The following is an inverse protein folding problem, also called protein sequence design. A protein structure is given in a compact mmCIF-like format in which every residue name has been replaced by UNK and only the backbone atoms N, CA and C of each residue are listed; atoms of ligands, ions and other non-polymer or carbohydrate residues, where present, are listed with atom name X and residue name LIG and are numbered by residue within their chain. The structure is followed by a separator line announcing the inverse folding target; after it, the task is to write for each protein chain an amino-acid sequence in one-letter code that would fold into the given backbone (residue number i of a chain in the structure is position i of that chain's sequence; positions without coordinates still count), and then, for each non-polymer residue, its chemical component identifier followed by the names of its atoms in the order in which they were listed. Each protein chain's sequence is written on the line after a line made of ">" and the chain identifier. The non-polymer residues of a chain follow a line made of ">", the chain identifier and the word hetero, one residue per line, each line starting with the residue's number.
data_IF_164375148035
#
_entry.id   IF_164375148035
#
_cell.length_a   1.000
_cell.length_b   1.000
_cell.length_c   1.000
_cell.angle_alpha   90.00
_cell.angle_beta   90.00
_cell.angle_gamma   90.00
#
_symmetry.space_group_name_H-M   'P 1'
#
loop_
_entity.id
_entity.type
_entity.pdbx_description
1 polymer ?
#
# COMPACT_ATOMS: atom_id res chain seq x y z
N UNK A 1 -24.97 1.12 38.38
CA UNK A 1 -25.47 0.32 37.60
C UNK A 1 -24.29 0.55 36.29
N UNK A 2 -23.14 -0.01 36.16
CA UNK A 2 -22.09 0.03 35.58
C UNK A 2 -22.50 0.62 33.94
N UNK A 3 -21.81 1.72 33.13
CA UNK A 3 -22.27 1.94 31.48
C UNK A 3 -21.23 0.60 31.07
N UNK A 4 -20.94 -0.24 30.73
CA UNK A 4 -20.17 -1.33 29.79
C UNK A 4 -19.74 -0.73 28.78
N UNK A 5 -18.30 -0.66 28.41
CA UNK A 5 -17.64 0.16 27.10
C UNK A 5 -18.16 -0.69 26.14
N UNK A 6 -18.61 -0.33 24.98
CA UNK A 6 -18.82 -0.76 23.87
C UNK A 6 -18.24 0.16 22.72
N UNK A 7 -16.96 0.20 22.56
CA UNK A 7 -15.68 1.08 22.04
C UNK A 7 -14.72 0.81 21.89
N UNK A 8 -14.29 -0.28 20.69
CA UNK A 8 -12.97 -0.51 20.36
C UNK A 8 -13.24 -1.53 19.21
N UNK A 9 -13.23 -0.68 18.10
CA UNK A 9 -13.07 -1.87 17.24
C UNK A 9 -12.60 -0.83 15.90
N UNK A 10 -11.66 0.12 15.89
CA UNK A 10 -10.59 0.62 14.91
C UNK A 10 -9.29 1.34 15.32
N UNK A 11 -8.75 0.15 16.24
CA UNK A 11 -7.36 0.02 16.53
C UNK A 11 -6.53 -0.78 15.12
N UNK A 12 -5.82 -0.29 14.23
CA UNK A 12 -5.51 -1.06 13.13
C UNK A 12 -3.96 -1.20 14.30
N UNK A 13 -3.64 -2.25 13.86
CA UNK A 13 -1.97 -2.94 14.49
C UNK A 13 -0.78 -1.93 13.84
N UNK A 14 -0.87 -1.42 15.37
CA UNK A 14 0.57 -0.28 15.14
C UNK A 14 1.46 -1.23 15.84
N UNK A 15 2.14 -1.74 14.39
CA UNK A 15 2.99 -2.49 14.79
C UNK A 15 4.45 -1.28 15.34
N UNK A 16 4.34 -1.42 16.62
CA UNK A 16 5.53 -0.41 17.45
C UNK A 16 6.50 -1.04 17.47
N UNK A 17 7.22 -0.81 16.31
CA UNK A 17 8.68 -0.93 16.31
C UNK A 17 9.29 -0.02 17.60
N UNK A 18 9.66 -0.20 18.75
CA UNK A 18 10.31 0.67 19.78
C UNK A 18 11.15 1.51 18.87
N UNK A 19 10.97 2.65 19.00
CA UNK A 19 11.75 4.17 18.99
C UNK A 19 12.49 3.78 20.05
N UNK A 20 13.43 3.35 20.08
CA UNK A 20 14.92 3.88 20.91
C UNK A 20 15.48 4.79 19.88
N UNK A 21 15.13 6.32 20.19
CA UNK A 21 15.65 7.50 19.84
C UNK A 21 17.12 7.46 20.09
N UNK A 22 18.15 6.32 19.91
CA UNK A 22 19.57 6.57 19.58
C UNK A 22 19.81 8.18 18.62
N UNK A 23 20.26 9.01 19.19
CA UNK A 23 20.88 10.00 18.51
C UNK A 23 21.88 9.59 17.14
N UNK A 24 21.38 9.54 15.62
CA UNK A 24 21.96 8.62 15.00
C UNK A 24 22.91 10.07 15.17
N UNK A 25 24.45 9.63 14.79
CA UNK A 25 26.08 10.39 13.98
C UNK A 25 24.97 11.05 12.92
N UNK A 26 25.60 12.17 12.45
CA UNK A 26 24.85 12.77 11.18
C UNK A 26 26.11 12.16 10.08
N UNK A 27 25.71 10.82 9.99
CA UNK A 27 26.63 10.54 8.62
C UNK A 27 26.13 11.09 7.84
N UNK A 28 27.64 11.38 7.16
CA UNK A 28 28.00 12.58 5.60
C UNK A 28 27.32 12.03 4.80
N UNK A 29 26.21 12.32 3.72
CA UNK A 29 25.40 12.25 2.79
C UNK A 29 26.68 11.62 1.75
N UNK A 30 26.78 10.69 1.88
CA UNK A 30 28.16 10.21 0.85
C UNK A 30 27.05 10.14 -0.69
N UNK A 31 27.09 11.16 -1.06
CA UNK A 31 27.13 11.48 -2.91
C UNK A 31 28.29 10.27 -3.57
N UNK A 32 27.90 8.92 -3.51
CA UNK A 32 28.52 7.53 -4.06
C UNK A 32 27.27 7.81 -5.35
N UNK A 33 26.62 8.45 -6.15
CA UNK A 33 26.03 8.24 -7.58
C UNK A 33 27.09 7.03 -7.97
N UNK A 34 26.68 6.13 -8.06
CA UNK A 34 27.44 4.84 -8.51
C UNK A 34 26.50 5.29 -9.92
N UNK A 35 27.70 5.64 -11.14
CA UNK A 35 27.45 5.34 -12.80
C UNK A 35 26.32 3.81 -12.70
N UNK A 36 25.43 4.39 -12.83
CA UNK A 36 24.05 3.10 -13.39
C UNK A 36 22.97 3.60 -14.20
N UNK A 37 23.60 4.18 -15.24
CA UNK A 37 23.11 4.90 -15.94
C UNK A 37 21.52 4.09 -17.35
N UNK A 38 21.39 2.74 -16.77
CA UNK A 38 20.64 1.52 -17.59
C UNK A 38 19.74 0.45 -17.17
N UNK A 39 20.07 0.72 -15.38
CA UNK A 39 18.89 -0.26 -14.81
C UNK A 39 17.73 0.54 -14.47
N UNK A 40 16.43 -0.50 -14.63
CA UNK A 40 15.51 -0.03 -14.41
C UNK A 40 15.34 0.37 -12.63
N UNK A 41 14.33 1.32 -12.35
CA UNK A 41 14.38 1.84 -11.13
C UNK A 41 12.71 1.12 -10.15
N UNK A 42 12.91 0.89 -9.42
CA UNK A 42 11.67 0.98 -8.59
C UNK A 42 11.62 1.19 -6.73
N UNK A 43 10.50 2.17 -6.77
CA UNK A 43 10.57 2.99 -5.10
C UNK A 43 9.76 1.92 -4.40
N UNK A 44 10.03 1.31 -3.31
CA UNK A 44 9.33 0.71 -2.50
C UNK A 44 9.40 0.82 -1.35
N UNK A 45 7.84 1.02 -0.86
CA UNK A 45 7.23 1.21 0.49
C UNK A 45 6.68 0.41 0.93
N UNK A 46 7.19 -0.35 1.97
CA UNK A 46 6.79 -1.17 2.80
C UNK A 46 7.00 -0.90 3.96
N UNK A 47 6.03 -1.39 5.37
CA UNK A 47 6.21 -1.11 6.75
C UNK A 47 7.35 -1.38 7.60
N UNK A 48 8.18 -1.48 6.98
CA UNK A 48 9.76 -2.17 8.07
C UNK A 48 10.58 -2.35 7.06
N UNK A 49 11.72 -1.37 7.26
CA UNK A 49 13.05 -1.45 6.59
C UNK A 49 13.72 -2.75 6.77
N UNK A 50 13.71 -4.35 5.68
CA UNK A 50 13.79 -5.03 6.04
C UNK A 50 14.23 -5.39 4.29
N UNK A 51 15.44 -5.98 4.38
CA UNK A 51 16.07 -6.17 2.85
C UNK A 51 15.05 -7.55 2.41
N UNK A 52 14.84 -8.48 3.19
CA UNK A 52 14.40 -9.44 2.47
C UNK A 52 12.93 -8.87 2.16
N UNK A 53 12.80 -7.99 2.98
CA UNK A 53 10.64 -7.87 1.99
C UNK A 53 11.30 -7.01 0.74
N UNK A 54 12.25 -6.55 0.42
CA UNK A 54 12.83 -5.70 -0.64
C UNK A 54 12.95 -6.80 -1.84
N UNK A 55 13.69 -7.49 -1.58
CA UNK A 55 13.83 -8.94 -2.21
C UNK A 55 12.76 -9.80 -2.82
N UNK A 56 12.18 -9.72 -1.62
CA UNK A 56 10.52 -10.37 -2.40
C UNK A 56 9.44 -9.38 -2.76
N UNK A 57 9.25 -8.58 -2.86
CA UNK A 57 8.67 -7.17 -3.40
C UNK A 57 8.90 -7.44 -4.35
N UNK A 58 10.49 -7.74 -5.16
CA UNK A 58 10.89 -7.49 -6.22
C UNK A 58 10.74 -8.92 -7.04
N UNK A 59 10.78 -10.20 -6.16
CA UNK A 59 10.76 -11.66 -7.12
C UNK A 59 9.27 -11.63 -7.42
N UNK A 60 8.62 -11.38 -6.54
CA UNK A 60 6.69 -11.71 -6.34
C UNK A 60 5.54 -11.13 -6.67
N UNK A 61 6.14 -9.39 -6.82
CA UNK A 61 5.52 -8.90 -7.59
C UNK A 61 6.08 -7.93 -8.59
N UNK A 62 7.32 -7.45 -8.69
CA UNK A 62 7.39 -6.61 -9.67
C UNK A 62 8.21 -7.03 -10.61
N UNK A 63 8.51 -8.31 -10.59
CA UNK A 63 9.40 -9.11 -11.77
C UNK A 63 8.16 -9.78 -12.62
N UNK A 64 7.14 -10.40 -11.56
CA UNK A 64 6.41 -10.57 -12.33
C UNK A 64 5.49 -9.90 -13.52
N UNK A 65 5.26 -8.29 -13.14
CA UNK A 65 4.81 -7.10 -13.74
C UNK A 65 5.85 -6.48 -14.61
N UNK A 66 7.03 -7.00 -15.29
CA UNK A 66 7.48 -7.14 -16.34
C UNK A 66 8.81 -6.21 -15.65
N UNK A 67 9.12 -6.28 -14.50
CA UNK A 67 9.97 -5.11 -14.18
C UNK A 67 11.30 -5.93 -13.96
N UNK A 68 12.78 -5.39 -15.21
CA UNK A 68 14.04 -6.10 -15.07
C UNK A 68 14.70 -7.03 -13.80
N UNK A 69 15.02 -8.43 -13.74
CA UNK A 69 15.42 -8.54 -13.48
C UNK A 69 16.71 -7.96 -12.47
N UNK A 70 17.50 -7.50 -13.17
CA UNK A 70 19.02 -6.59 -13.29
C UNK A 70 18.60 -5.39 -12.77
N UNK A 71 17.23 -4.69 -12.29
CA UNK A 71 16.60 -3.91 -12.08
C UNK A 71 17.28 -3.59 -10.33
N UNK A 72 17.12 -2.21 -10.02
CA UNK A 72 17.11 -1.53 -8.46
C UNK A 72 16.34 -1.18 -7.84
N UNK A 73 16.27 -2.02 -6.81
CA UNK A 73 14.73 -1.83 -5.95
C UNK A 73 15.29 -0.94 -5.10
N UNK A 74 14.65 0.28 -4.44
CA UNK A 74 15.20 1.43 -3.62
C UNK A 74 14.11 1.39 -2.47
N UNK A 75 13.96 0.94 -1.16
CA UNK A 75 13.63 1.32 -0.25
C UNK A 75 13.06 2.83 -0.26
N UNK A 76 11.74 3.50 -0.30
CA UNK A 76 11.04 4.95 -0.15
C UNK A 76 10.67 4.62 1.67
N UNK A 77 11.57 5.14 2.52
CA UNK A 77 10.97 5.02 3.67
C UNK A 77 10.11 6.50 3.86
N UNK A 78 8.56 5.94 4.05
CA UNK A 78 7.72 6.87 4.67
C UNK A 78 6.81 6.84 5.84
N UNK A 79 6.78 8.25 6.56
CA UNK A 79 6.48 8.22 7.88
C UNK A 79 4.88 7.18 8.70
N UNK A 80 5.89 6.68 9.66
CA UNK A 80 4.10 5.75 10.18
C UNK A 80 4.00 6.30 11.13
N UNK A 81 3.17 7.30 11.74
CA UNK A 81 2.61 8.12 12.77
C UNK A 81 1.09 7.56 13.50
N UNK A 82 1.09 8.09 14.54
CA UNK A 82 -0.41 7.49 14.85
C UNK A 82 -1.41 8.59 14.54
N UNK A 83 -1.14 9.69 13.82
CA UNK A 83 -2.11 10.10 13.07
C UNK A 83 -1.74 9.82 11.34
N UNK A 84 -2.81 9.28 11.42
CA UNK A 84 -3.18 7.92 9.90
C UNK A 84 -3.09 9.28 8.73
N UNK A 85 -3.90 10.73 9.14
CA UNK A 85 -3.76 11.60 7.76
C UNK A 85 -2.58 12.28 7.55
N UNK A 86 -1.75 12.41 8.67
CA UNK A 86 -0.67 13.15 8.74
C UNK A 86 0.34 11.95 8.58
N UNK A 87 0.73 10.57 8.29
CA UNK A 87 1.30 9.44 7.45
C UNK A 87 0.78 9.60 6.38
N UNK A 88 -0.49 9.50 6.05
CA UNK A 88 -0.56 9.19 4.74
C UNK A 88 0.25 10.89 3.60
N UNK A 89 -0.60 11.83 4.03
CA UNK A 89 -0.34 13.29 3.84
C UNK A 89 1.33 13.03 3.37
N UNK A 90 1.75 12.61 4.19
CA UNK A 90 3.44 12.55 4.31
C UNK A 90 3.94 11.72 3.43
N UNK A 91 3.23 10.69 2.95
CA UNK A 91 4.29 8.76 2.58
C UNK A 91 3.84 9.96 0.89
N UNK A 92 2.51 10.83 0.73
CA UNK A 92 2.01 11.17 -0.47
C UNK A 92 3.17 12.41 -1.03
N UNK A 93 3.34 13.02 -0.04
CA UNK A 93 4.17 13.83 -0.62
C UNK A 93 5.63 13.71 -0.94
N UNK A 94 6.22 12.65 -0.06
CA UNK A 94 7.65 12.15 -0.03
C UNK A 94 7.39 11.57 -1.32
N UNK A 95 6.74 10.57 -1.91
CA UNK A 95 6.34 9.99 -2.98
C UNK A 95 6.90 11.20 -4.46
N UNK A 96 5.42 11.89 -4.10
CA UNK A 96 5.13 12.89 -5.52
C UNK A 96 6.65 13.40 -5.29
N UNK A 97 7.54 14.12 -4.66
CA UNK A 97 9.13 14.56 -4.32
C UNK A 97 9.60 14.01 -5.13
N UNK A 98 10.12 12.47 -4.93
CA UNK A 98 10.81 11.23 -5.06
C UNK A 98 10.97 11.56 -6.48
N UNK A 99 9.74 11.21 -7.01
CA UNK A 99 9.31 11.06 -8.76
C UNK A 99 9.80 12.16 -9.09
N UNK A 100 9.19 13.44 -9.03
CA UNK A 100 9.44 14.89 -9.30
C UNK A 100 11.08 15.51 -9.77
N UNK A 101 12.13 14.74 -8.29
CA UNK A 101 12.71 15.38 -8.21
C UNK A 101 13.80 14.18 -9.26
N UNK A 102 13.31 13.09 -9.65
CA UNK A 102 14.23 12.18 -10.29
C UNK A 102 14.06 12.77 -12.44
N UNK A 103 12.42 13.15 -12.00
CA UNK A 103 12.01 13.04 -13.45
C UNK A 103 12.72 15.02 -14.02
N UNK A 104 13.15 15.79 -13.23
CA UNK A 104 13.80 17.42 -13.19
C UNK A 104 14.99 17.05 -13.06
N UNK A 105 15.66 16.29 -12.69
CA UNK A 105 17.00 16.04 -12.24
C UNK A 105 17.69 15.98 -13.56
N UNK A 106 17.16 15.39 -14.88
CA UNK A 106 17.75 15.23 -16.32
C UNK A 106 18.34 14.26 -16.53
N UNK A 107 18.06 13.53 -15.53
CA UNK A 107 17.79 11.61 -16.02
C UNK A 107 16.63 11.64 -15.53
N UNK A 108 15.46 12.09 -17.07
CA UNK A 108 14.29 11.49 -16.65
C UNK A 108 14.40 9.97 -18.23
N UNK A 109 14.62 9.20 -16.92
CA UNK A 109 15.72 7.54 -17.13
C UNK A 109 14.25 6.90 -17.38
N UNK A 110 13.68 7.28 -17.02
CA UNK A 110 11.72 6.59 -17.20
C UNK A 110 11.01 7.41 -17.87
N UNK A 111 10.61 6.09 -18.77
CA UNK A 111 9.72 6.97 -19.84
C UNK A 111 9.03 5.49 -20.25
N UNK A 112 7.94 5.36 -21.47
CA UNK A 112 6.63 4.37 -21.70
C UNK A 112 7.84 3.08 -22.11
N UNK A 113 8.78 3.29 -22.61
CA UNK A 113 9.67 2.20 -22.73
C UNK A 113 10.36 1.62 -21.20
N UNK A 114 10.46 2.01 -20.21
CA UNK A 114 11.47 2.13 -18.97
C UNK A 114 10.73 2.81 -17.70
N UNK A 115 9.68 2.36 -17.57
CA UNK A 115 8.66 2.97 -16.70
C UNK A 115 9.16 2.91 -15.44
N UNK A 116 9.22 4.12 -14.64
CA UNK A 116 9.58 3.91 -12.62
C UNK A 116 8.58 3.34 -12.15
N UNK A 117 8.94 2.00 -11.21
CA UNK A 117 7.71 1.28 -11.09
C UNK A 117 8.16 2.13 -9.07
N UNK A 118 6.66 1.53 -8.99
CA UNK A 118 6.39 1.96 -7.83
C UNK A 118 5.87 0.70 -6.72
N UNK A 119 6.51 0.53 -6.09
CA UNK A 119 5.35 -0.94 -5.15
C UNK A 119 5.44 -0.17 -3.87
N UNK A 120 3.43 -0.20 -3.60
CA UNK A 120 3.41 -0.36 -2.19
C UNK A 120 2.65 -1.42 -1.71
N UNK A 121 2.70 -1.74 -0.48
CA UNK A 121 1.77 -2.42 0.33
C UNK A 121 0.82 -1.62 1.67
N UNK A 122 -0.58 -1.85 1.32
CA UNK A 122 -1.16 -1.70 2.67
C UNK A 122 -1.51 0.10 2.56
N UNK A 123 -1.34 0.21 3.51
CA UNK A 123 -1.50 1.83 3.98
C UNK A 123 -0.33 3.19 2.91
N UNK A 124 0.24 1.92 2.45
CA UNK A 124 1.27 3.21 1.15
C UNK A 124 0.64 2.99 0.04
N UNK A 125 -0.28 2.18 -0.50
CA UNK A 125 -1.10 2.03 -1.52
C UNK A 125 -2.32 3.15 -1.43
N UNK A 126 -2.43 3.80 -0.83
CA UNK A 126 -3.96 5.00 0.15
C UNK A 126 -2.54 6.04 -0.58
N UNK A 127 -1.46 6.49 -0.30
CA UNK A 127 -0.77 7.17 -0.27
C UNK A 127 0.00 7.09 -1.84
N UNK A 128 -0.15 6.01 -2.61
CA UNK A 128 0.03 5.82 -3.49
C UNK A 128 -0.91 6.38 -4.69
N UNK A 129 -2.20 5.74 -4.63
CA UNK A 129 -3.17 6.48 -5.28
C UNK A 129 -3.29 8.13 -5.13
N UNK A 130 -3.00 8.71 -4.27
CA UNK A 130 -3.05 10.19 -4.15
C UNK A 130 -1.89 10.74 -4.99
N UNK A 131 -0.93 10.37 -4.91
CA UNK A 131 0.17 10.29 -5.06
C UNK A 131 -0.10 10.65 -7.13
N UNK A 132 -0.92 9.19 -7.68
CA UNK A 132 -1.14 9.40 -9.15
C UNK A 132 -1.80 10.04 -8.92
N UNK A 133 -2.45 11.06 -8.39
CA UNK A 133 -3.67 12.14 -8.96
C UNK A 133 -2.91 14.06 -8.84
N UNK A 134 -2.01 13.54 -8.30
CA UNK A 134 -1.11 15.26 -7.64
C UNK A 134 0.19 15.23 -9.11
N UNK A 135 0.42 14.00 -9.53
CA UNK A 135 1.40 13.37 -10.72
C UNK A 135 0.90 13.99 -12.22
N UNK A 136 -0.04 13.18 -12.20
CA UNK A 136 -0.81 13.58 -13.55
C UNK A 136 -1.81 15.25 -13.64
N UNK A 137 -1.78 15.46 -11.97
CA UNK A 137 -1.66 17.12 -12.39
C UNK A 137 -1.09 18.14 -12.78
N UNK A 138 0.59 17.43 -12.08
CA UNK A 138 1.82 17.73 -12.37
C UNK A 138 2.17 17.70 -13.58
N UNK A 139 1.72 16.78 -14.78
CA UNK A 139 2.18 16.85 -16.26
C UNK A 139 2.89 15.82 -16.23
N UNK A 140 3.35 15.03 -15.59
CA UNK A 140 3.86 13.56 -15.51
C UNK A 140 3.19 12.59 -16.47
N UNK A 141 3.86 11.89 -17.80
CA UNK A 141 3.11 11.34 -18.84
C UNK A 141 2.62 10.26 -18.04
N UNK A 142 1.56 9.84 -18.25
CA UNK A 142 0.64 8.36 -17.75
C UNK A 142 1.20 6.87 -17.95
N UNK A 143 2.22 6.96 -19.23
CA UNK A 143 2.74 5.52 -19.38
C UNK A 143 4.27 5.59 -19.08
N UNK A 144 5.04 7.05 -17.85
CA UNK A 144 5.98 6.69 -17.64
C UNK A 144 6.25 6.36 -15.97
N UNK A 145 4.79 5.96 -15.49
CA UNK A 145 4.81 5.28 -14.22
C UNK A 145 4.21 4.18 -14.06
N UNK A 146 4.85 2.81 -12.79
CA UNK A 146 4.08 1.95 -13.09
C UNK A 146 4.28 1.01 -11.89
N UNK A 147 3.32 1.56 -11.36
CA UNK A 147 2.47 0.77 -9.98
C UNK A 147 2.18 -0.51 -9.51
N UNK A 148 2.61 -1.30 -8.30
CA UNK A 148 2.14 -2.30 -7.91
C UNK A 148 2.06 -2.47 -6.64
N UNK A 149 0.51 -2.47 -6.33
CA UNK A 149 -0.36 -2.44 -4.88
C UNK A 149 -0.40 -3.89 -4.43
N UNK A 150 0.02 -3.69 -3.48
CA UNK A 150 -0.22 -4.97 -2.28
C UNK A 150 -1.11 -4.72 -1.35
N UNK A 151 -2.58 -5.18 -1.34
CA UNK A 151 -3.02 -5.19 -0.12
C UNK A 151 -3.66 -3.77 0.13
N UNK A 152 -4.05 -2.99 -0.94
CA UNK A 152 -4.52 -1.52 -1.46
C UNK A 152 -5.74 -1.48 -0.50
N UNK A 153 -5.96 -0.96 0.30
CA UNK A 153 -7.92 -0.70 0.86
C UNK A 153 -8.01 0.46 0.64
N UNK A 154 -7.91 1.16 -1.09
CA UNK A 154 -8.22 2.28 -1.16
C UNK A 154 -9.10 1.61 -2.90
N UNK A 155 -8.53 0.22 -2.61
CA UNK A 155 -8.70 -0.43 -4.57
C UNK A 155 -10.15 -0.11 -4.49
N UNK A 156 -10.62 -0.83 -5.83
CA UNK A 156 -12.18 -0.88 -6.19
C UNK A 156 -12.26 -2.19 -5.03
N UNK A 157 -13.40 -1.67 -4.77
CA UNK A 157 -14.24 -3.20 -3.70
C UNK A 157 -13.64 -2.84 -2.21
N UNK A 158 -12.39 -2.29 -2.30
CA UNK A 158 -11.78 -2.09 -0.97
C UNK A 158 -12.51 -1.74 0.59
N UNK A 159 -12.06 -1.85 1.87
CA UNK A 159 -12.39 -1.21 3.11
C UNK A 159 -12.96 0.45 2.47
N UNK A 160 -12.19 1.07 2.33
CA UNK A 160 -11.98 2.56 2.37
C UNK A 160 -13.08 2.62 1.00
N UNK A 161 -13.09 2.39 -0.14
CA UNK A 161 -14.12 2.53 -1.20
C UNK A 161 -15.04 1.96 -0.63
N UNK A 162 -15.58 0.61 -0.48
CA UNK A 162 -16.68 -0.05 0.16
C UNK A 162 -17.84 0.71 1.66
N UNK A 163 -16.92 0.50 2.28
CA UNK A 163 -17.04 0.65 3.97
C UNK A 163 -18.51 1.79 3.79
N UNK A 164 -18.47 3.08 3.32
CA UNK A 164 -19.44 3.98 3.64
C UNK A 164 -20.84 3.71 2.66
N UNK A 165 -20.28 3.42 1.22
CA UNK A 165 -21.48 2.55 0.49
C UNK A 165 -22.30 1.34 1.29
N UNK A 166 -21.71 0.20 1.79
CA UNK A 166 -22.36 -0.39 2.59
C UNK A 166 -22.98 -0.30 3.76
N UNK A 167 -22.40 0.91 4.59
CA UNK A 167 -23.11 1.70 6.00
C UNK A 167 -24.74 1.48 5.16
N UNK A 168 -24.36 2.69 4.41
CA UNK A 168 -25.47 3.90 3.71
C UNK A 168 -26.34 2.50 2.59
N UNK A 169 -26.17 1.54 2.45
CA UNK A 169 -27.29 0.60 2.18
C UNK A 169 -28.24 -0.13 2.98
N UNK A 170 -27.72 -0.04 4.89
CA UNK A 170 -28.34 -0.13 5.75
C UNK A 170 -29.74 0.95 6.22
N UNK A 171 -29.51 2.48 5.96
CA UNK A 171 -30.45 3.25 5.84
C UNK A 171 -31.14 3.86 5.03
N UNK A 172 -32.30 4.06 5.04
CA UNK A 172 -33.36 4.77 4.02
C UNK A 172 -32.23 6.10 3.96
N UNK A 173 -32.45 6.20 2.16
CA UNK A 173 -31.72 7.35 1.51
C UNK A 173 -31.81 8.69 1.95
N UNK A 174 -33.13 8.90 2.88
CA UNK A 174 -33.72 9.93 3.35
C UNK A 174 -32.59 10.56 4.61
N UNK A 175 -31.98 9.67 5.17
CA UNK A 175 -31.01 9.62 6.51
C UNK A 175 -29.42 9.80 6.05
N UNK A 176 -29.11 9.63 4.29
CA UNK A 176 -27.95 9.21 3.91
C UNK A 176 -26.54 10.57 4.67
N UNK A 177 -27.41 11.93 4.56
CA UNK A 177 -26.54 13.09 4.87
C UNK A 177 -26.32 12.77 6.03
N UNK A 178 -27.43 12.55 7.08
CA UNK A 178 -27.07 12.47 8.53
C UNK A 178 -26.17 11.21 8.72
N UNK A 179 -25.86 10.12 8.17
CA UNK A 179 -25.11 9.01 8.16
C UNK A 179 -24.11 9.11 8.48
N UNK A 180 -23.78 9.71 7.00
CA UNK A 180 -22.40 10.62 6.44
C UNK A 180 -21.93 11.73 7.41
N UNK A 181 -22.75 12.60 7.65
CA UNK A 181 -21.82 13.28 8.81
C UNK A 181 -21.26 12.65 10.01
N UNK A 182 -22.17 11.64 10.66
CA UNK A 182 -21.81 10.94 11.65
C UNK A 182 -20.57 10.32 11.72
N UNK A 183 -20.28 9.88 10.50
CA UNK A 183 -19.37 9.02 9.80
C UNK A 183 -18.23 9.78 10.36
N UNK A 184 -17.81 11.11 9.04
CA UNK A 184 -17.30 12.07 9.21
C UNK A 184 -16.30 12.64 10.41
N UNK A 185 -17.64 12.57 11.75
CA UNK A 185 -17.50 13.03 12.71
C UNK A 185 -16.44 12.10 13.38
N UNK A 186 -16.91 11.06 13.24
CA UNK A 186 -16.24 9.95 14.38
C UNK A 186 -14.62 10.17 13.27
N UNK A 187 -14.71 9.95 11.93
CA UNK A 187 -13.12 10.08 11.30
C UNK A 187 -12.55 11.18 11.65
N UNK A 188 -13.25 12.27 11.97
CA UNK A 188 -12.40 13.52 12.23
C UNK A 188 -11.67 13.27 14.01
N UNK A 189 -12.65 12.50 14.62
CA UNK A 189 -11.85 12.33 15.78
C UNK A 189 -11.09 11.52 16.16
N UNK A 190 -10.75 10.55 14.93
CA UNK A 190 -9.92 9.41 14.74
C UNK A 190 -8.47 9.73 13.92
N UNK A 191 -8.70 11.10 13.14
CA UNK A 191 -7.83 11.55 12.69
C UNK A 191 -8.06 10.91 11.22
N UNK A 192 -8.93 10.16 10.83
CA UNK A 192 -9.00 9.26 9.32
C UNK A 192 -9.94 9.92 8.28
N UNK A 193 -10.45 11.28 8.66
CA UNK A 193 -11.45 11.58 7.58
C UNK A 193 -11.01 12.09 6.28
N UNK A 194 -9.74 11.51 6.17
CA UNK A 194 -8.88 12.19 4.91
C UNK A 194 -9.13 11.05 4.18
N UNK A 195 -9.24 10.25 4.13
CA UNK A 195 -8.91 8.77 3.70
C UNK A 195 -10.28 7.95 3.81
N UNK A 196 -11.38 8.20 3.99
CA UNK A 196 -12.11 7.28 4.13
C UNK A 196 -13.27 7.68 3.27
N UNK A 197 -13.70 6.71 2.01
CA UNK A 197 -14.22 7.05 0.58
C UNK A 197 -13.31 7.63 -0.67
N UNK A 198 -12.21 7.61 -0.16
CA UNK A 198 -10.95 7.29 -1.43
C UNK A 198 -11.25 6.18 -1.69
N UNK A 199 -10.96 6.06 -3.19
CA UNK A 199 -10.54 5.04 -4.22
C UNK A 199 -9.26 5.56 -5.27
N UNK A 200 -8.54 4.36 -4.96
CA UNK A 200 -7.34 4.38 -6.02
C UNK A 200 -7.89 4.51 -7.37
N UNK A 201 -7.53 5.46 -8.08
CA UNK A 201 -7.76 5.94 -9.53
C UNK A 201 -7.78 4.42 -10.78
N UNK A 202 -8.57 4.48 -11.31
CA UNK A 202 -7.86 3.65 -12.62
C UNK A 202 -8.10 3.91 -13.88
N UNK A 203 -8.15 5.04 -14.10
CA UNK A 203 -7.81 5.87 -15.31
C UNK A 203 -6.19 6.51 -15.33
N UNK A 204 -5.59 6.45 -14.28
CA UNK A 204 -4.20 7.47 -14.57
C UNK A 204 -3.01 6.45 -14.79
N UNK A 205 -2.19 5.83 -14.17
CA UNK A 205 -1.02 5.03 -14.39
C UNK A 205 -1.74 4.13 -14.70
N UNK A 206 -0.36 3.00 -15.28
CA UNK A 206 -0.81 1.70 -15.39
C UNK A 206 -0.47 0.88 -13.76
N UNK A 207 -1.25 0.10 -13.33
CA UNK A 207 -1.64 0.07 -11.68
C UNK A 207 -1.98 -1.45 -11.68
N UNK A 208 -1.55 -2.44 -10.99
CA UNK A 208 -1.42 -3.59 -10.94
C UNK A 208 -2.13 -3.76 -9.38
N UNK A 209 -3.03 -4.24 -8.87
CA UNK A 209 -3.31 -3.96 -7.43
C UNK A 209 -4.04 -5.60 -7.59
N UNK A 210 -3.09 -6.36 -6.20
CA UNK A 210 -3.27 -7.19 -5.45
C UNK A 210 -3.85 -7.70 -4.69
N UNK A 211 -4.85 -8.60 -4.38
CA UNK A 211 -5.67 -8.59 -3.01
C UNK A 211 -5.90 -10.44 -3.11
N UNK A 212 -6.01 -10.83 -1.75
CA UNK A 212 -6.59 -11.71 -1.36
C UNK A 212 -8.35 -11.75 -1.04
N UNK A 213 -8.84 -12.77 -1.38
CA UNK A 213 -9.83 -13.24 -1.15
C UNK A 213 -10.60 -12.88 0.06
N UNK A 214 -9.96 -12.74 0.62
CA UNK A 214 -10.16 -12.88 2.13
C UNK A 214 -9.87 -11.88 3.02
N UNK A 215 -9.04 -11.08 2.11
CA UNK A 215 -8.43 -9.66 3.15
C UNK A 215 -9.57 -8.74 3.23
N UNK A 216 -10.16 -8.47 4.23
CA UNK A 216 -11.11 -7.57 4.53
C UNK A 216 -10.89 -5.86 4.18
N UNK A 217 -9.55 -5.53 4.16
CA UNK A 217 -9.00 -4.29 3.81
C UNK A 217 -8.96 -4.24 2.37
N UNK A 218 -8.51 -5.15 1.66
CA UNK A 218 -8.43 -5.02 -0.18
C UNK A 218 -9.62 -5.42 -1.10
N UNK A 219 -10.43 -6.30 0.05
CA UNK A 219 -11.62 -6.80 -0.12
C UNK A 219 -12.89 -6.83 0.65
N UNK A 220 -13.68 -6.07 0.20
CA UNK A 220 -14.36 -5.45 1.75
C UNK A 220 -15.63 -6.22 1.63
N UNK A 221 -15.87 -7.09 0.15
CA UNK A 221 -17.34 -7.55 0.01
C UNK A 221 -18.52 -7.45 0.67
N UNK A 222 -19.07 -6.51 0.88
CA UNK A 222 -19.94 -5.75 1.90
C UNK A 222 -19.79 -5.86 3.35
N UNK A 223 -18.32 -6.07 3.71
CA UNK A 223 -17.92 -6.57 5.32
C UNK A 223 -17.74 -8.55 5.95
N UNK A 224 -18.02 -8.97 4.62
CA UNK A 224 -17.93 -10.45 4.79
C UNK A 224 -16.74 -10.85 5.27
N UNK A 225 -15.48 -10.10 4.60
CA UNK A 225 -14.36 -10.39 4.73
C UNK A 225 -13.54 -9.62 6.00
N UNK A 226 -14.22 -9.13 6.86
CA UNK A 226 -13.98 -8.69 8.08
C UNK A 226 -13.22 -9.66 9.11
N UNK A 227 -12.89 -10.65 8.92
CA UNK A 227 -12.10 -11.69 9.48
C UNK A 227 -10.56 -11.64 9.11
N UNK A 228 -10.73 -11.30 7.90
CA UNK A 228 -9.15 -11.28 7.44
C UNK A 228 -8.70 -10.21 7.09
N UNK A 229 -9.36 -9.07 7.68
CA UNK A 229 -8.26 -7.91 7.83
C UNK A 229 -7.24 -8.07 9.06
N UNK A 230 -7.17 -8.81 10.09
CA UNK A 230 -6.45 -9.00 10.75
C UNK A 230 -5.34 -10.35 10.83
N UNK A 231 -5.71 -11.26 9.86
CA UNK A 231 -5.09 -12.31 9.47
C UNK A 231 -4.44 -12.05 8.39
N UNK A 232 -4.95 -12.32 7.20
CA UNK A 232 -5.07 -12.69 5.80
C UNK A 232 -3.85 -11.73 5.07
N UNK A 233 -4.55 -10.32 5.64
CA UNK A 233 -4.06 -9.13 4.75
C UNK A 233 -2.59 -8.40 5.52
N UNK A 234 -1.23 -9.92 6.16
CA UNK A 234 -0.36 -10.08 6.48
C UNK A 234 0.49 -11.24 5.94
N UNK A 235 -0.25 -11.73 4.71
CA UNK A 235 0.23 -13.12 4.20
C UNK A 235 1.04 -12.45 3.19
N UNK A 236 0.89 -11.84 2.14
CA UNK A 236 1.15 -11.54 0.74
C UNK A 236 2.68 -11.57 0.60
N UNK A 237 3.33 -11.03 1.20
CA UNK A 237 5.02 -11.19 1.11
C UNK A 237 5.52 -12.85 1.48
N UNK A 238 4.59 -13.57 2.08
CA UNK A 238 4.68 -14.93 2.58
C UNK A 238 4.25 -15.97 1.49
N UNK A 239 3.34 -15.67 0.21
CA UNK A 239 2.72 -16.58 -0.72
C UNK A 239 4.28 -16.59 -1.19
N UNK A 240 3.78 -17.90 -2.16
CA UNK A 240 4.39 -18.24 -3.20
C UNK A 240 4.18 -18.11 -4.72
N UNK A 241 5.69 -18.10 -5.56
CA UNK A 241 4.78 -17.87 -6.91
C UNK A 241 3.55 -18.63 -7.41
N UNK A 242 3.18 -19.78 -7.29
CA UNK A 242 2.66 -20.27 -7.99
C UNK A 242 1.08 -20.09 -7.20
N UNK A 243 0.77 -19.45 -5.76
CA UNK A 243 -0.37 -18.97 -5.44
C UNK A 243 -0.30 -17.81 -6.09
N UNK A 244 0.07 -16.56 -6.04
CA UNK A 244 0.27 -15.37 -6.49
C UNK A 244 -0.55 -15.33 -8.35
N UNK A 245 0.20 -16.42 -8.93
CA UNK A 245 -0.08 -16.36 -10.32
C UNK A 245 -1.26 -17.16 -10.53
N UNK A 246 -1.67 -17.86 -9.66
CA UNK A 246 -2.96 -18.58 -9.67
C UNK A 246 -4.61 -17.03 -9.30
N UNK A 247 -4.13 -16.04 -9.05
CA UNK A 247 -4.97 -14.74 -9.04
C UNK A 247 -5.77 -15.10 -10.50
N UNK A 248 -7.43 -14.58 -10.88
CA UNK A 248 -8.17 -13.78 -11.68
C UNK A 248 -7.97 -12.80 -11.46
N UNK A 249 -7.82 -12.13 -12.78
CA UNK A 249 -8.02 -10.71 -13.23
C UNK A 249 -8.93 -10.31 -13.76
N UNK A 250 -8.80 -8.78 -13.37
CA UNK A 250 -10.19 -8.25 -13.93
C UNK A 250 -9.60 -6.93 -14.25
N UNK A 251 -9.67 -6.18 -15.60
CA UNK A 251 -9.15 -5.01 -16.08
C UNK A 251 -9.87 -3.98 -15.71
N UNK A 252 -9.67 -2.65 -14.97
CA UNK A 252 -10.75 -1.84 -15.31
C UNK A 252 -9.58 -0.73 -15.47
N UNK A 253 -10.11 0.20 -16.95
CA UNK A 253 -9.29 1.12 -16.97
C UNK A 253 -7.61 0.90 -17.71
N UNK A 254 -6.88 1.61 -16.54
CA UNK A 254 -5.19 1.15 -16.81
C UNK A 254 -4.97 0.38 -15.84
N UNK A 255 -5.69 -0.23 -14.89
CA UNK A 255 -5.55 -1.13 -13.59
C UNK A 255 -6.32 -2.45 -13.90
N UNK A 256 -5.16 -3.61 -13.67
CA UNK A 256 -5.09 -5.08 -13.59
C UNK A 256 -5.47 -5.20 -11.76
N UNK A 257 -6.94 -5.73 -11.83
CA UNK A 257 -6.93 -6.32 -10.44
C UNK A 257 -6.48 -7.93 -10.57
N UNK A 258 -5.68 -8.17 -9.84
CA UNK A 258 -5.40 -9.26 -9.71
C UNK A 258 -5.95 -10.02 -8.17
N UNK A 259 -7.03 -11.14 -8.17
CA UNK A 259 -7.96 -11.61 -7.12
C UNK A 259 -7.19 -13.04 -6.80
N UNK A 260 -6.44 -13.06 -5.58
CA UNK A 260 -5.60 -14.04 -5.16
C UNK A 260 -6.81 -14.94 -4.33
N UNK A 261 -7.37 -15.91 -4.86
CA UNK A 261 -8.05 -16.98 -4.13
C UNK A 261 -7.63 -17.48 -2.66
N UNK A 262 -7.96 -17.39 -1.55
CA UNK A 262 -7.42 -18.04 -0.17
C UNK A 262 -7.87 -19.29 -0.46
N UNK A 263 -9.33 -19.91 -0.62
CA UNK A 263 -9.01 -20.97 -1.22
C UNK A 263 -7.95 -21.79 -1.75
N UNK A 264 -6.79 -21.12 -2.75
CA UNK A 264 -5.47 -21.85 -3.39
C UNK A 264 -4.53 -21.42 -2.42
N UNK A 265 -4.60 -20.72 -1.20
CA UNK A 265 -3.66 -20.38 -0.35
C UNK A 265 -3.02 -21.23 0.93
N UNK A 266 -2.02 -21.42 1.04
CA UNK A 266 -1.49 -22.08 1.96
C UNK A 266 -1.28 -20.98 3.07
N UNK A 267 -2.94 -20.21 3.86
CA UNK A 267 -2.50 -18.87 4.11
C UNK A 267 -2.27 -19.36 5.60
N UNK A 268 -1.95 -20.35 6.78
CA UNK A 268 -0.92 -20.34 7.90
C UNK A 268 0.86 -20.56 7.59
N UNK A 269 0.88 -21.69 6.69
CA UNK A 269 2.21 -21.17 6.14
C UNK A 269 2.86 -19.71 5.04
N UNK A 270 1.79 -19.14 4.59
CA UNK A 270 2.08 -17.54 4.22
C UNK A 270 2.26 -16.48 5.30
N UNK A 271 1.67 -16.72 6.44
CA UNK A 271 1.46 -15.99 7.80
C UNK A 271 2.66 -16.34 8.26
N UNK A 272 3.26 -17.91 8.44
CA UNK A 272 4.28 -18.03 9.24
C UNK A 272 5.51 -17.49 8.48
N UNK A 273 5.58 -17.64 6.99
CA UNK A 273 6.72 -17.18 6.02
C UNK A 273 6.69 -15.36 6.47
N UNK A 274 5.78 -14.70 6.55
CA UNK A 274 5.72 -13.46 6.55
C UNK A 274 5.77 -13.29 8.22
N UNK A 275 5.54 -13.97 9.37
CA UNK A 275 5.69 -13.75 10.80
C UNK A 275 7.19 -14.11 11.09
N UNK A 276 7.93 -15.27 10.75
CA UNK A 276 9.28 -15.32 10.83
C UNK A 276 10.58 -14.09 10.06
N UNK A 277 9.87 -13.67 9.23
CA UNK A 277 10.58 -12.56 8.22
C UNK A 277 10.48 -11.12 9.47
N UNK A 278 9.34 -10.67 9.92
CA UNK A 278 9.33 -9.97 10.75
C UNK A 278 10.12 -9.99 12.21
N UNK A 279 10.03 -11.08 12.89
CA UNK A 279 10.61 -11.69 14.26
C UNK A 279 12.16 -12.32 13.60
N UNK A 280 12.89 -12.53 12.59
CA UNK A 280 14.04 -12.69 12.13
C UNK A 280 14.89 -11.56 11.78
N UNK A 281 14.06 -10.39 11.20
CA UNK A 281 14.56 -8.98 11.40
C UNK A 281 14.75 -7.80 12.47
N UNK A 282 14.15 -8.73 13.86
CA UNK A 282 13.88 -8.07 14.66
C UNK A 282 15.64 -9.13 16.08
N UNK A 283 15.89 -10.00 15.33
CA UNK A 283 16.70 -10.68 16.08
C UNK A 283 18.21 -10.54 15.10
N UNK A 284 18.11 -10.14 14.00
CA UNK A 284 19.32 -9.69 13.16
C UNK A 284 20.29 -8.35 14.30
N UNK A 285 19.34 -7.71 14.83
CA UNK A 285 19.56 -6.31 15.75
C UNK A 285 20.29 -6.41 17.03
N UNK A 286 20.43 -7.92 17.52
CA UNK A 286 20.89 -8.47 18.61
C UNK A 286 22.17 -8.89 18.57
#
# INVERSE_FOLDING_TARGET
>A
MNKTTIGALLAAPVIAAGVTAAPAPAAAIDHHILDYALAAEALVMIPALNQNWLDLSKSLYLVPNDFPEDGTTTFLQVPETSDLNASISGATDILVKAILERWDGGEGSFSSDDPLYIFGYSQANVAAGLAEVQLAEQGIPLDALHFVMVGDSAAEGGFLSGFLPTLLSYFPESWHDDVITMVYQFAEMMHIDSVIGLVTPSDLYTTDVYSLSSDGFANWDDGAQMGGMFSDHLAYLGLSPEEISSATDEVIGNTTYHMIDTANVNMFQALMNSAEMIMGGLLAWF
#
